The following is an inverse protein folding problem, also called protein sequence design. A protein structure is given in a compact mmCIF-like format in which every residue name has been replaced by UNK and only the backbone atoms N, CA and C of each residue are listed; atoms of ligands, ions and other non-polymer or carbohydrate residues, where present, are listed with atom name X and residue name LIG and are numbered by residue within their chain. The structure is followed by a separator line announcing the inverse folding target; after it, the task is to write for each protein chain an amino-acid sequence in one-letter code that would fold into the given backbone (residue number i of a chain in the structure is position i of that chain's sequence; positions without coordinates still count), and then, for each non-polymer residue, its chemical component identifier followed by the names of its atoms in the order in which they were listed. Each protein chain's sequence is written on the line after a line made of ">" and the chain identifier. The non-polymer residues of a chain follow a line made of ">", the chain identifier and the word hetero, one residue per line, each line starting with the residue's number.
data_IF_196623177332
#
_entry.id   IF_196623177332
#
_cell.length_a   1.000
_cell.length_b   1.000
_cell.length_c   1.000
_cell.angle_alpha   90.00
_cell.angle_beta   90.00
_cell.angle_gamma   90.00
#
_symmetry.space_group_name_H-M   'P 1'
#
loop_
_entity.id
_entity.type
_entity.pdbx_description
1 polymer ?
#
# COMPACT_ATOMS: atom_id res chain seq x y z
N UNK A 1 -60.67 -11.08 19.96
CA UNK A 1 -60.24 -11.23 18.31
C UNK A 1 -59.52 -10.27 17.26
N UNK A 2 -59.62 -8.86 18.31
CA UNK A 2 -59.48 -7.07 17.30
C UNK A 2 -57.31 -7.15 17.60
N UNK A 3 -57.15 -7.88 18.90
CA UNK A 3 -55.41 -7.23 19.62
C UNK A 3 -54.47 -8.39 18.41
N UNK A 4 -54.68 -9.34 18.41
CA UNK A 4 -54.16 -10.10 17.58
C UNK A 4 -53.96 -9.96 16.14
N UNK A 5 -54.99 -9.32 15.51
CA UNK A 5 -54.63 -8.92 14.33
C UNK A 5 -53.91 -7.70 14.02
N UNK A 6 -53.84 -6.84 15.12
CA UNK A 6 -53.29 -5.90 15.48
C UNK A 6 -51.73 -5.77 15.14
N UNK A 7 -51.20 -7.20 16.66
CA UNK A 7 -50.21 -7.50 16.59
C UNK A 7 -49.36 -8.04 15.52
N UNK A 8 -49.99 -8.37 14.58
CA UNK A 8 -49.59 -9.49 13.11
C UNK A 8 -49.41 -7.88 12.20
N UNK A 9 -50.00 -7.21 12.38
CA UNK A 9 -49.47 -6.09 11.67
C UNK A 9 -48.40 -4.88 12.15
N UNK A 10 -48.22 -5.04 13.41
CA UNK A 10 -47.11 -4.70 13.62
C UNK A 10 -45.74 -5.13 13.57
N UNK A 11 -45.46 -6.63 13.38
CA UNK A 11 -44.60 -7.76 13.16
C UNK A 11 -44.09 -7.62 11.68
N UNK A 12 -45.69 -7.75 10.84
CA UNK A 12 -45.49 -7.29 9.61
C UNK A 12 -44.22 -5.86 9.15
N UNK A 13 -44.99 -5.06 9.84
CA UNK A 13 -43.67 -3.47 9.36
C UNK A 13 -42.51 -3.84 10.14
N UNK A 14 -42.47 -4.62 10.58
CA UNK A 14 -41.20 -4.46 11.62
C UNK A 14 -40.09 -5.01 10.60
N UNK A 15 -40.88 -6.70 9.94
CA UNK A 15 -39.87 -7.25 9.26
C UNK A 15 -39.60 -6.38 7.87
N UNK A 16 -40.79 -6.04 7.01
CA UNK A 16 -40.58 -5.15 5.65
C UNK A 16 -39.20 -3.92 6.28
N UNK A 17 -39.30 -3.36 7.61
CA UNK A 17 -38.28 -2.46 8.11
C UNK A 17 -36.79 -3.03 8.01
N UNK A 18 -36.68 -4.49 8.42
CA UNK A 18 -35.87 -5.23 8.10
C UNK A 18 -35.06 -5.72 7.50
N UNK A 19 -35.89 -5.81 6.57
CA UNK A 19 -35.73 -6.43 5.33
C UNK A 19 -35.03 -5.32 4.59
N UNK A 20 -35.46 -4.50 4.51
CA UNK A 20 -35.35 -2.68 3.98
C UNK A 20 -33.63 -2.08 4.35
N UNK A 21 -33.59 -2.14 5.41
CA UNK A 21 -32.73 -2.16 6.19
C UNK A 21 -31.35 -3.46 5.85
N UNK A 22 -31.31 -4.33 5.85
CA UNK A 22 -30.54 -5.61 5.05
C UNK A 22 -30.49 -5.12 3.87
N UNK A 23 -31.49 -4.42 2.43
CA UNK A 23 -31.40 -4.80 1.37
C UNK A 23 -30.51 -3.22 1.02
N UNK A 24 -30.34 -1.95 2.07
CA UNK A 24 -29.58 -1.19 2.24
C UNK A 24 -28.33 -0.89 2.42
N UNK A 25 -27.97 -1.57 3.56
CA UNK A 25 -26.63 -2.18 3.58
C UNK A 25 -26.04 -3.04 2.64
N UNK A 26 -26.61 -4.40 2.09
CA UNK A 26 -26.12 -5.01 0.98
C UNK A 26 -25.94 -3.84 0.24
N UNK A 27 -26.66 -3.14 -0.92
CA UNK A 27 -26.01 -1.84 -1.37
C UNK A 27 -25.12 -1.10 -0.97
N UNK A 28 -25.09 -0.92 -0.42
CA UNK A 28 -24.10 0.15 0.21
C UNK A 28 -22.56 -1.00 0.92
N UNK A 29 -22.56 -2.03 0.88
CA UNK A 29 -21.56 -2.72 0.48
C UNK A 29 -20.81 -3.37 -0.41
N UNK A 30 -21.94 -3.32 -1.36
CA UNK A 30 -21.43 -3.76 -2.85
C UNK A 30 -20.73 -2.68 -3.98
N UNK A 31 -21.43 -1.37 -3.43
CA UNK A 31 -20.76 0.16 -3.50
C UNK A 31 -19.63 0.17 -3.60
N UNK A 32 -19.15 0.08 -2.01
CA UNK A 32 -17.99 0.04 -1.72
C UNK A 32 -16.69 -1.20 -2.07
N UNK A 33 -17.40 -2.67 -2.44
CA UNK A 33 -16.65 -3.23 -3.39
C UNK A 33 -16.09 -2.80 -4.07
N UNK A 34 -17.36 -2.10 -5.04
CA UNK A 34 -17.15 -2.14 -6.38
C UNK A 34 -16.33 -0.93 -6.70
N UNK A 35 -16.45 -0.04 -5.49
CA UNK A 35 -15.57 1.46 -5.52
C UNK A 35 -13.91 0.94 -5.14
N UNK A 36 -13.42 -0.08 -4.16
CA UNK A 36 -12.49 -0.59 -4.13
C UNK A 36 -11.91 -1.55 -5.33
N UNK A 37 -13.01 -1.99 -6.36
CA UNK A 37 -12.35 -2.72 -7.44
C UNK A 37 -11.76 -2.07 -7.87
N UNK A 38 -12.96 -1.18 -8.94
CA UNK A 38 -12.60 -0.44 -10.33
C UNK A 38 -11.33 0.67 -10.10
N UNK A 39 -11.08 1.45 -9.42
CA UNK A 39 -10.03 2.15 -9.82
C UNK A 39 -8.66 1.45 -9.80
N UNK A 40 -8.29 0.44 -8.60
CA UNK A 40 -7.19 -0.38 -8.56
C UNK A 40 -6.30 -0.89 -9.41
N UNK A 41 -6.68 -1.11 -11.10
CA UNK A 41 -5.50 -1.28 -12.31
C UNK A 41 -4.67 -0.24 -12.84
N UNK A 42 -5.99 0.87 -12.60
CA UNK A 42 -5.33 2.52 -13.73
C UNK A 42 -4.40 3.16 -12.85
N UNK A 43 -4.72 2.90 -11.28
CA UNK A 43 -3.67 3.62 -10.08
C UNK A 43 -2.66 2.65 -10.20
N UNK A 44 -2.49 1.38 -10.19
CA UNK A 44 -1.50 0.81 -10.38
C UNK A 44 -0.55 0.80 -11.41
N UNK A 45 -0.97 0.67 -12.63
CA UNK A 45 -0.14 0.55 -13.69
C UNK A 45 0.14 2.14 -14.17
N UNK A 46 -0.15 3.62 -13.40
CA UNK A 46 0.09 4.39 -13.52
C UNK A 46 1.22 4.92 -12.15
N UNK A 47 1.35 4.15 -11.01
CA UNK A 47 2.31 4.13 -10.36
C UNK A 47 3.86 3.54 -10.88
N UNK A 48 3.53 2.21 -11.60
CA UNK A 48 4.56 1.39 -12.00
C UNK A 48 4.96 2.12 -12.78
N UNK A 49 4.76 2.86 -14.00
CA UNK A 49 5.17 3.67 -14.83
C UNK A 49 5.81 5.23 -14.37
N UNK A 50 4.79 5.66 -13.04
CA UNK A 50 6.26 6.75 -12.70
C UNK A 50 7.41 6.05 -12.14
N UNK A 51 7.32 4.96 -11.21
CA UNK A 51 8.74 4.18 -10.28
C UNK A 51 9.06 4.36 -11.46
N UNK A 52 8.86 3.46 -12.70
CA UNK A 52 10.06 3.84 -13.50
C UNK A 52 10.70 4.53 -14.09
N UNK A 53 9.93 5.56 -14.51
CA UNK A 53 10.70 7.11 -14.72
C UNK A 53 11.67 7.32 -13.66
N UNK A 54 11.22 7.40 -12.62
CA UNK A 54 12.18 7.95 -11.87
C UNK A 54 13.26 7.27 -11.08
N UNK A 55 13.02 6.51 -10.87
CA UNK A 55 13.94 4.98 -10.46
C UNK A 55 14.91 4.81 -11.86
N UNK A 56 16.40 4.67 -11.54
CA UNK A 56 17.31 3.95 -12.16
C UNK A 56 17.06 2.60 -12.27
N UNK A 57 16.96 1.27 -13.61
CA UNK A 57 16.37 0.24 -13.77
C UNK A 57 16.82 -0.88 -12.37
N UNK A 58 18.02 -0.76 -11.85
CA UNK A 58 18.64 -1.51 -11.07
C UNK A 58 18.00 -1.16 -9.72
N UNK A 59 17.36 0.26 -9.59
CA UNK A 59 16.36 0.57 -8.40
C UNK A 59 14.85 0.53 -8.34
N UNK A 60 14.47 0.06 -9.41
CA UNK A 60 12.88 -0.27 -10.21
C UNK A 60 12.43 -1.49 -9.47
N UNK A 61 14.14 -2.09 -10.04
CA UNK A 61 13.79 -4.03 -9.96
C UNK A 61 13.59 -4.57 -8.24
N UNK A 62 14.62 -3.47 -7.47
CA UNK A 62 14.54 -3.49 -6.19
C UNK A 62 13.30 -2.79 -5.74
N UNK A 63 12.80 -2.50 -6.50
CA UNK A 63 11.61 -1.73 -5.04
C UNK A 63 10.35 -2.43 -5.55
N UNK A 64 10.52 -2.62 -7.33
CA UNK A 64 9.42 -4.10 -7.32
C UNK A 64 9.83 -6.15 -6.78
N UNK A 65 10.47 -5.75 -6.30
CA UNK A 65 10.89 -7.01 -5.41
C UNK A 65 10.40 -6.86 -4.03
N UNK A 66 10.52 -5.60 -3.01
CA UNK A 66 9.84 -5.00 -2.06
C UNK A 66 8.28 -4.90 -2.32
N UNK A 67 7.58 -4.53 -3.54
CA UNK A 67 6.43 -4.45 -3.76
C UNK A 67 5.57 -5.55 -3.71
N UNK A 68 6.14 -6.34 -3.72
CA UNK A 68 5.41 -7.97 -4.74
C UNK A 68 5.23 -8.65 -3.06
N UNK A 69 6.80 -8.91 -2.18
CA UNK A 69 6.54 -9.11 -1.27
C UNK A 69 5.74 -8.64 -0.34
N UNK A 70 4.96 -9.15 0.63
CA UNK A 70 3.66 -9.27 1.46
C UNK A 70 4.48 -8.88 2.67
N UNK A 71 5.58 -9.06 2.90
CA UNK A 71 5.74 -8.72 4.03
C UNK A 71 6.61 -7.58 4.09
N UNK A 72 6.78 -7.00 2.76
CA UNK A 72 7.54 -5.58 2.38
C UNK A 72 6.83 -4.43 1.82
N UNK A 73 5.65 -5.02 1.75
CA UNK A 73 4.27 -4.69 0.41
C UNK A 73 4.68 -2.93 1.25
N UNK A 74 3.94 -2.83 2.27
CA UNK A 74 4.16 -1.57 2.97
C UNK A 74 5.20 -0.60 2.97
N UNK A 75 6.17 -1.27 3.36
CA UNK A 75 7.46 -0.49 3.40
C UNK A 75 7.85 0.22 1.45
N UNK A 76 7.55 -1.05 0.43
CA UNK A 76 7.36 -0.51 -0.95
C UNK A 76 6.51 0.50 -0.89
N UNK A 77 4.78 0.62 -0.45
CA UNK A 77 3.89 1.82 -0.74
C UNK A 77 4.69 2.82 -0.03
N UNK A 78 5.62 3.04 0.93
CA UNK A 78 5.95 4.15 1.87
C UNK A 78 7.16 5.23 0.96
N UNK A 79 7.54 4.02 0.32
CA UNK A 79 9.38 4.41 -0.46
C UNK A 79 8.64 5.41 -1.82
N UNK A 80 7.36 4.56 -1.84
CA UNK A 80 6.65 5.12 -3.42
C UNK A 80 6.34 6.47 -3.06
N UNK A 81 5.34 6.77 -1.88
CA UNK A 81 4.92 8.03 -1.39
C UNK A 81 6.24 9.12 -1.26
N UNK A 82 7.36 8.77 -0.63
CA UNK A 82 8.53 9.41 -0.23
C UNK A 82 8.71 9.88 -1.46
N UNK A 83 9.01 9.17 -3.08
CA UNK A 83 9.18 9.52 -3.84
C UNK A 83 8.14 10.19 -4.78
N UNK A 84 6.91 10.23 -4.78
CA UNK A 84 6.04 11.02 -5.05
C UNK A 84 6.23 12.60 -4.40
N UNK A 85 6.31 12.50 -2.93
CA UNK A 85 6.78 14.17 -2.43
C UNK A 85 8.04 14.36 -2.56
N UNK A 86 9.40 13.67 -3.06
CA UNK A 86 10.17 14.70 -3.84
C UNK A 86 10.08 15.05 -5.27
N UNK A 87 8.98 14.22 -5.79
CA UNK A 87 8.71 14.63 -7.21
C UNK A 87 8.21 16.17 -7.20
N UNK A 88 7.11 16.40 -5.93
CA UNK A 88 6.15 17.44 -5.69
C UNK A 88 7.30 18.36 -5.12
N UNK A 89 8.20 18.56 -4.41
CA UNK A 89 9.04 19.85 -4.33
C UNK A 89 9.90 20.06 -5.34
N UNK A 90 9.90 19.44 -6.44
CA UNK A 90 11.06 19.96 -7.45
C UNK A 90 12.59 18.89 -7.34
N UNK A 91 12.87 18.18 -5.77
CA UNK A 91 14.00 17.52 -5.58
C UNK A 91 14.52 16.79 -6.54
N UNK A 92 13.66 16.66 -8.01
CA UNK A 92 14.25 14.82 -8.58
C UNK A 92 14.51 15.63 -10.08
N UNK A 93 14.35 16.92 -9.94
CA UNK A 93 14.59 17.57 -11.50
C UNK A 93 16.08 17.46 -11.94
N UNK A 94 15.59 16.10 -13.16
CA UNK A 94 16.85 15.64 -13.72
C UNK A 94 17.40 14.87 -12.86
N UNK A 95 17.25 14.52 -11.86
CA UNK A 95 17.97 13.31 -10.80
C UNK A 95 16.85 11.67 -11.17
N UNK A 96 17.63 10.47 -11.03
CA UNK A 96 16.78 9.41 -10.68
C UNK A 96 17.62 9.11 -9.48
N UNK A 97 16.49 8.20 -9.00
CA UNK A 97 16.55 7.44 -7.36
C UNK A 97 17.61 6.42 -8.13
N UNK A 98 18.84 5.85 -6.94
CA UNK A 98 19.60 4.81 -7.58
C UNK A 98 18.85 3.49 -6.61
N UNK A 99 19.51 2.38 -6.76
CA UNK A 99 19.29 1.39 -5.66
C UNK A 99 19.65 2.06 -4.25
N UNK A 100 20.95 2.30 -4.08
CA UNK A 100 21.72 2.65 -3.26
C UNK A 100 20.29 3.91 -2.33
N UNK A 101 19.42 4.77 -2.87
CA UNK A 101 18.47 5.38 -2.53
C UNK A 101 17.40 4.87 -1.86
N UNK A 102 17.09 3.57 -2.61
CA UNK A 102 15.86 3.49 -1.90
C UNK A 102 16.27 2.24 -0.82
N UNK A 103 17.13 1.68 -1.36
CA UNK A 103 17.72 0.58 0.20
C UNK A 103 18.04 1.81 1.70
N UNK A 104 17.98 2.53 1.34
CA UNK A 104 18.41 3.68 2.29
C UNK A 104 17.06 4.00 2.89
N UNK A 105 16.18 4.38 1.97
CA UNK A 105 14.44 4.66 2.20
C UNK A 105 14.55 3.47 3.02
N UNK A 106 14.37 2.17 2.60
CA UNK A 106 13.50 1.13 3.06
C UNK A 106 14.14 0.75 4.60
N UNK A 107 15.69 0.96 4.81
CA UNK A 107 16.21 1.23 6.10
C UNK A 107 15.87 1.91 7.16
N UNK A 108 15.59 3.10 6.51
CA UNK A 108 15.24 4.59 7.17
C UNK A 108 13.46 3.79 7.66
N UNK A 109 13.01 3.68 7.03
CA UNK A 109 11.36 3.34 7.24
C UNK A 109 11.16 2.37 8.02
N UNK A 110 12.26 0.71 8.06
CA UNK A 110 12.65 -0.13 8.25
C UNK A 110 13.26 0.15 10.58
N UNK A 111 13.58 1.18 10.69
CA UNK A 111 14.63 1.87 11.75
C UNK A 111 15.21 1.11 11.93
N UNK A 112 16.24 0.98 11.07
CA UNK A 112 17.65 -0.15 11.14
C UNK A 112 18.32 1.00 10.85
N UNK A 113 19.57 1.23 11.81
CA UNK A 113 20.35 1.82 12.47
C UNK A 113 21.49 1.91 11.23
N UNK A 114 21.99 3.23 10.49
CA UNK A 114 23.14 2.52 9.73
C UNK A 114 24.29 2.27 10.58
N UNK A 115 24.88 1.30 10.08
CA UNK A 115 26.23 0.55 10.61
C UNK A 115 27.46 0.75 9.90
N UNK A 116 28.23 1.62 11.03
CA UNK A 116 29.49 1.67 10.30
C UNK A 116 30.69 0.65 10.83
N UNK A 117 31.23 0.38 9.52
CA UNK A 117 32.33 -1.12 9.38
C UNK A 117 33.70 -0.37 9.42
N UNK A 118 34.30 0.24 10.63
CA UNK A 118 35.52 0.45 10.90
C UNK A 118 36.58 -0.59 10.38
N UNK A 119 37.42 -0.48 8.90
CA UNK A 119 38.39 -1.58 9.08
C UNK A 119 39.39 -1.07 9.25
N UNK A 120 39.93 -1.79 10.60
CA UNK A 120 40.93 -1.72 11.07
C UNK A 120 42.52 -2.14 10.37
N UNK A 121 43.37 -1.08 10.68
CA UNK A 121 44.72 -1.72 9.89
C UNK A 121 45.12 -3.23 10.44
N UNK A 122 45.36 -3.85 9.24
CA UNK A 122 45.80 -5.40 9.60
C UNK A 122 45.17 -6.49 9.72
N UNK A 123 43.65 -6.24 9.69
CA UNK A 123 42.72 -7.66 9.49
C UNK A 123 42.72 -8.12 8.36
N UNK A 124 43.80 -8.96 8.12
CA UNK A 124 43.26 -9.96 6.94
C UNK A 124 42.03 -11.19 7.13
N UNK A 125 41.61 -10.70 5.93
CA UNK A 125 40.03 -11.13 5.16
C UNK A 125 40.77 -13.15 5.79
N UNK A 126 39.89 -13.64 7.11
CA UNK A 126 39.54 -15.13 7.09
C UNK A 126 38.61 -14.95 6.22
N UNK A 127 39.07 -15.90 5.41
CA UNK A 127 38.40 -16.44 3.98
C UNK A 127 37.85 -17.76 4.55
N UNK A 128 36.30 -17.47 5.16
CA UNK A 128 35.92 -18.56 5.66
C UNK A 128 35.51 -19.14 4.52
N UNK A 129 36.04 -21.05 4.55
CA UNK A 129 35.69 -21.64 3.72
C UNK A 129 34.26 -22.43 3.77
#
# INVERSE_FOLDING_TARGET
>A
MTEDKELEKIREKKTQELLRIAEQRKRRMEELKEAEEAPKSVEEKDKLALMQFFLVPEAYEYWIQLYESSDKKQTAETIFKNVLYMIKIGFMEGKQVTRIGIKKLERDIEGIPPSITIKRKGEKKRSVK
#
